data_IF_770759780217
#
_entry.id   IF_770759780217
#
_cell.length_a   1.000
_cell.length_b   1.000
_cell.length_c   1.000
_cell.angle_alpha   90.00
_cell.angle_beta   90.00
_cell.angle_gamma   90.00
#
_symmetry.space_group_name_H-M   'P 1'
#
loop_
_entity.id
_entity.type
_entity.pdbx_description
1 polymer ?
#
# COMPACT_ATOMS: atom_id res chain seq x y z
N UNK A 1 -14.03 15.03 -27.04
CA UNK A 1 -13.17 14.80 -27.89
C UNK A 1 -11.33 14.58 -28.57
N UNK A 2 -11.30 15.92 -27.84
CA UNK A 2 -9.81 16.29 -27.83
C UNK A 2 -9.19 16.02 -26.23
N UNK A 3 -10.23 15.96 -25.59
CA UNK A 3 -10.27 15.63 -23.79
C UNK A 3 -10.08 13.70 -23.69
N UNK A 4 -11.03 13.23 -24.57
CA UNK A 4 -11.10 11.84 -24.83
C UNK A 4 -10.03 11.18 -24.93
N UNK A 5 -8.97 11.98 -26.10
CA UNK A 5 -7.45 11.54 -26.71
C UNK A 5 -6.64 11.46 -25.22
N UNK A 6 -6.82 12.44 -24.54
CA UNK A 6 -5.55 12.61 -23.78
C UNK A 6 -5.76 11.63 -22.14
N UNK A 7 -7.53 11.41 -21.85
CA UNK A 7 -7.40 11.19 -21.05
C UNK A 7 -8.34 9.78 -21.08
N UNK A 8 -8.28 8.34 -20.55
CA UNK A 8 -8.74 7.53 -21.15
C UNK A 8 -8.73 6.95 -19.75
N UNK A 9 -10.43 7.20 -19.78
CA UNK A 9 -11.56 7.01 -19.16
C UNK A 9 -11.77 5.47 -18.54
N UNK A 10 -11.81 4.48 -19.22
CA UNK A 10 -11.60 3.11 -18.93
C UNK A 10 -10.05 2.94 -18.35
N UNK A 11 -9.18 3.40 -18.72
CA UNK A 11 -7.97 3.12 -18.48
C UNK A 11 -7.60 3.53 -16.53
N UNK A 12 -8.16 4.97 -16.41
CA UNK A 12 -8.24 5.31 -15.09
C UNK A 12 -9.22 4.47 -14.46
N UNK A 13 -10.67 4.06 -15.11
CA UNK A 13 -11.17 3.50 -13.85
C UNK A 13 -11.11 2.02 -13.44
N UNK A 14 -10.13 1.37 -14.66
CA UNK A 14 -9.54 0.05 -14.69
C UNK A 14 -8.14 0.12 -13.50
N UNK A 15 -7.37 1.39 -13.92
CA UNK A 15 -6.47 1.09 -13.05
C UNK A 15 -6.89 1.65 -10.92
N UNK A 16 -8.07 2.02 -10.92
CA UNK A 16 -8.43 2.58 -9.39
C UNK A 16 -9.35 1.79 -8.81
N UNK A 17 -10.04 0.80 -9.21
CA UNK A 17 -10.26 -0.63 -9.25
C UNK A 17 -8.70 -1.56 -8.89
N UNK A 18 -8.00 -1.42 -9.69
CA UNK A 18 -6.93 -1.84 -9.04
C UNK A 18 -6.14 -1.66 -7.66
N UNK A 19 -6.17 -0.33 -7.60
CA UNK A 19 -5.63 0.07 -6.68
C UNK A 19 -6.00 0.09 -5.47
N UNK A 20 -7.44 0.13 -5.48
CA UNK A 20 -8.97 -0.28 -4.44
C UNK A 20 -8.33 -1.94 -4.44
N UNK A 21 -8.47 -2.74 -5.42
CA UNK A 21 -8.31 -3.97 -4.42
C UNK A 21 -6.66 -4.23 -3.91
N UNK A 22 -5.53 -3.56 -4.30
CA UNK A 22 -4.32 -3.53 -3.74
C UNK A 22 -4.11 -3.16 -2.28
N UNK A 23 -4.46 -1.94 -2.01
CA UNK A 23 -4.68 -1.59 -1.03
C UNK A 23 -5.24 -2.04 0.37
N UNK A 24 -6.47 -2.49 -0.75
CA UNK A 24 -7.42 -3.36 0.94
C UNK A 24 -7.75 -2.58 1.73
N UNK A 25 -8.49 -1.60 1.04
CA UNK A 25 -9.02 -0.76 2.80
C UNK A 25 -10.15 -1.21 3.08
N UNK A 26 -11.00 -2.56 3.05
CA UNK A 26 -11.90 -2.98 3.57
C UNK A 26 -11.03 -3.98 4.68
N UNK A 27 -10.00 -4.99 4.38
CA UNK A 27 -9.60 -5.80 5.18
C UNK A 27 -8.60 -4.82 6.34
N UNK A 28 -8.19 -4.06 5.77
CA UNK A 28 -7.32 -3.26 6.96
C UNK A 28 -7.72 -2.21 7.29
N UNK A 29 -9.24 -1.78 7.30
CA UNK A 29 -9.99 -1.01 8.27
C UNK A 29 -10.07 -1.22 9.92
N UNK A 30 -10.54 -2.89 9.54
CA UNK A 30 -10.76 -3.37 11.19
C UNK A 30 -9.17 -3.37 12.01
N UNK A 31 -8.17 -4.13 11.46
CA UNK A 31 -7.21 -4.26 11.62
C UNK A 31 -6.96 -2.59 12.24
N UNK A 32 -6.93 -1.44 11.57
CA UNK A 32 -5.98 -0.74 11.68
C UNK A 32 -6.79 -0.02 13.00
N UNK A 33 -8.23 -0.05 13.10
CA UNK A 33 -9.32 0.11 14.02
C UNK A 33 -9.00 -0.24 15.56
N UNK A 34 -8.49 -2.20 15.58
CA UNK A 34 -8.10 -2.54 16.72
C UNK A 34 -6.92 -2.19 17.05
N UNK A 35 -6.23 -1.91 16.49
CA UNK A 35 -4.15 -1.54 17.18
C UNK A 35 -4.43 0.03 17.70
N UNK A 36 -5.41 1.11 17.18
CA UNK A 36 -5.51 2.40 17.26
C UNK A 36 -7.03 2.48 18.74
N UNK A 37 -7.42 1.74 18.48
CA UNK A 37 -9.04 1.83 19.12
C UNK A 37 -8.80 2.66 20.68
N UNK A 38 -7.23 2.69 21.61
CA UNK A 38 -7.06 2.86 22.96
C UNK A 38 -6.52 4.31 22.79
N UNK A 39 -6.16 4.79 21.31
CA UNK A 39 -5.37 5.73 21.13
C UNK A 39 -6.50 7.28 21.39
N UNK A 40 -6.39 8.43 21.79
CA UNK A 40 -6.58 9.97 21.41
C UNK A 40 -7.00 10.03 19.84
N UNK A 41 -8.17 10.82 19.90
CA UNK A 41 -8.33 11.47 18.45
C UNK A 41 -7.71 12.07 17.46
N UNK A 42 -6.96 12.83 18.36
CA UNK A 42 -5.65 13.56 17.65
C UNK A 42 -4.66 12.86 16.86
N UNK A 43 -4.54 12.08 17.93
CA UNK A 43 -3.26 10.73 17.38
C UNK A 43 -3.35 9.67 16.41
N UNK A 44 -4.73 9.29 16.50
CA UNK A 44 -5.13 8.43 15.45
C UNK A 44 -5.60 9.33 14.10
N UNK A 45 -6.29 10.61 14.32
CA UNK A 45 -5.73 11.43 12.48
C UNK A 45 -4.83 11.95 12.42
N UNK A 46 -3.73 12.00 13.55
CA UNK A 46 -2.17 12.31 12.98
C UNK A 46 -1.76 11.07 12.09
N UNK A 47 -1.69 9.97 13.14
CA UNK A 47 -1.45 8.67 12.04
C UNK A 47 -1.91 8.50 10.29
N UNK A 48 -3.54 8.67 10.12
CA UNK A 48 -3.95 8.33 8.80
C UNK A 48 -3.07 9.30 8.17
N UNK A 49 -3.26 10.70 8.35
CA UNK A 49 -2.75 11.11 7.65
C UNK A 49 -0.78 11.05 7.19
N UNK A 50 -0.43 11.11 8.11
CA UNK A 50 0.88 10.32 7.96
C UNK A 50 1.00 9.59 7.19
N UNK A 51 -0.05 8.34 6.84
CA UNK A 51 -0.08 7.04 6.44
C UNK A 51 -0.29 7.33 4.55
N UNK A 52 -1.13 8.55 4.49
CA UNK A 52 -1.79 8.98 3.01
C UNK A 52 -0.47 9.89 2.24
N UNK A 53 0.59 10.80 3.61
CA UNK A 53 1.13 10.97 2.87
C UNK A 53 2.36 10.52 2.16
N UNK A 54 2.53 9.20 3.32
CA UNK A 54 4.21 8.22 2.52
C UNK A 54 3.23 7.89 1.34
N UNK A 55 2.22 6.88 2.06
CA UNK A 55 1.34 6.23 0.27
C UNK A 55 1.40 6.87 -0.90
N UNK A 56 1.34 8.16 -0.76
CA UNK A 56 1.36 9.11 -1.45
C UNK A 56 2.41 9.51 -2.67
N UNK A 57 3.35 9.93 -1.64
CA UNK A 57 5.08 9.44 -1.60
C UNK A 57 5.59 8.51 -2.76
N UNK A 58 5.48 7.57 -2.00
CA UNK A 58 5.95 6.38 -2.83
C UNK A 58 5.59 5.95 -4.13
N UNK A 59 3.74 6.57 -4.29
CA UNK A 59 3.53 5.96 -5.61
C UNK A 59 3.44 7.03 -6.44
N UNK A 60 3.79 8.29 -5.98
CA UNK A 60 4.63 9.59 -7.04
C UNK A 60 5.54 9.03 -7.26
N UNK A 61 6.71 8.56 -6.50
CA UNK A 61 7.71 8.50 -6.50
C UNK A 61 7.85 7.01 -7.80
N UNK A 62 7.21 6.07 -7.82
CA UNK A 62 7.04 5.28 -9.09
C UNK A 62 6.66 5.31 -10.21
N UNK A 63 5.77 6.19 -10.34
CA UNK A 63 4.84 6.87 -10.75
C UNK A 63 5.89 8.06 -11.71
N UNK A 64 6.56 8.99 -11.26
CA UNK A 64 7.99 9.42 -12.13
C UNK A 64 8.90 8.03 -12.26
N UNK A 65 9.50 7.59 -11.20
CA UNK A 65 10.94 6.64 -11.49
C UNK A 65 11.06 5.60 -11.61
N UNK A 66 9.97 4.87 -11.66
CA UNK A 66 9.62 3.37 -11.95
C UNK A 66 10.51 2.80 -13.10
N UNK A 67 9.51 3.59 -14.45
CA UNK A 67 10.82 2.97 -15.68
C UNK A 67 12.12 3.16 -15.60
N UNK A 68 12.73 3.75 -14.71
CA UNK A 68 14.18 4.64 -14.80
C UNK A 68 14.82 3.04 -13.90
N UNK A 69 14.03 3.04 -12.51
CA UNK A 69 14.33 2.17 -11.71
C UNK A 69 14.62 0.99 -12.44
N UNK A 70 13.29 0.35 -12.64
CA UNK A 70 13.11 -1.07 -13.57
C UNK A 70 14.60 -1.08 -14.76
N UNK A 71 14.82 -0.29 -15.44
CA UNK A 71 15.60 -0.42 -16.88
C UNK A 71 16.60 -0.54 -16.49
N UNK A 72 17.30 0.25 -14.80
CA UNK A 72 18.87 0.63 -14.28
C UNK A 72 18.80 -1.24 -13.77
N UNK A 73 17.83 -1.83 -13.55
CA UNK A 73 18.33 -3.00 -13.53
C UNK A 73 18.40 -4.03 -14.44
N UNK A 74 17.57 -3.85 -15.68
CA UNK A 74 17.32 -4.66 -17.05
C UNK A 74 15.94 -5.79 -16.50
N UNK A 75 15.03 -4.99 -15.46
CA UNK A 75 14.04 -5.78 -15.70
C UNK A 75 12.88 -4.87 -16.20
N UNK A 76 11.92 -5.71 -16.67
CA UNK A 76 11.08 -5.39 -17.37
C UNK A 76 9.61 -4.65 -16.24
N UNK A 77 8.06 -4.06 -16.82
CA UNK A 77 7.01 -4.24 -15.74
C UNK A 77 6.43 -5.42 -15.54
N UNK A 78 6.77 -6.26 -16.51
CA UNK A 78 6.36 -8.17 -16.75
C UNK A 78 6.95 -8.95 -15.18
N UNK A 79 8.07 -8.46 -15.25
CA UNK A 79 8.92 -8.83 -14.60
C UNK A 79 8.67 -8.62 -12.80
N UNK A 80 8.55 -7.49 -12.83
CA UNK A 80 8.40 -6.65 -11.56
C UNK A 80 6.80 -7.03 -10.74
N UNK A 81 5.75 -7.21 -11.94
CA UNK A 81 4.45 -7.94 -11.81
C UNK A 81 4.96 -9.34 -11.47
N UNK A 82 5.11 -10.36 -11.92
CA UNK A 82 5.64 -11.30 -11.20
C UNK A 82 6.48 -11.74 -10.19
N UNK A 83 7.13 -10.75 -9.33
CA UNK A 83 8.07 -10.97 -8.50
C UNK A 83 7.33 -9.99 -7.24
N UNK A 84 6.63 -9.01 -7.87
CA UNK A 84 5.28 -8.86 -6.61
C UNK A 84 4.79 -9.75 -6.88
N UNK A 85 3.72 -10.48 -7.20
CA UNK A 85 2.88 -11.77 -6.99
C UNK A 85 3.38 -12.98 -6.55
N UNK A 86 4.51 -12.96 -6.57
CA UNK A 86 5.50 -13.93 -5.71
C UNK A 86 5.67 -13.52 -3.95
N UNK A 87 5.92 -12.20 -3.74
CA UNK A 87 5.70 -11.51 -2.49
C UNK A 87 4.56 -11.84 -1.82
N UNK A 88 3.30 -11.52 -2.73
CA UNK A 88 1.78 -11.64 -2.25
C UNK A 88 2.08 -13.27 -1.72
N UNK A 89 1.94 -14.00 -2.76
CA UNK A 89 1.75 -15.12 -2.19
C UNK A 89 2.53 -16.01 -0.91
N UNK A 90 3.94 -15.24 -0.69
CA UNK A 90 4.77 -15.54 0.35
C UNK A 90 4.24 -15.20 1.61
N UNK A 91 3.58 -13.87 1.35
CA UNK A 91 3.03 -12.86 2.40
C UNK A 91 1.90 -13.55 2.95
N UNK A 92 0.67 -13.87 1.95
CA UNK A 92 -0.29 -14.48 2.25
C UNK A 92 -0.09 -15.97 3.23
N UNK A 93 0.75 -16.65 2.36
CA UNK A 93 1.22 -18.09 3.20
C UNK A 93 1.72 -18.12 4.73
N UNK A 94 2.67 -16.77 4.46
CA UNK A 94 3.09 -16.94 5.84
C UNK A 94 2.03 -16.08 6.78
N UNK A 95 1.51 -15.55 6.37
CA UNK A 95 -0.07 -14.65 7.04
C UNK A 95 -0.91 -15.59 8.05
N UNK A 96 -1.39 -16.58 6.72
CA UNK A 96 -2.02 -17.99 7.08
C UNK A 96 -1.56 -19.19 8.35
N UNK A 97 -0.03 -18.84 8.45
CA UNK A 97 0.57 -19.55 9.55
C UNK A 97 1.03 -18.86 10.55
N UNK A 98 0.07 -17.31 10.96
CA UNK A 98 0.39 -17.40 12.04
C UNK A 98 1.64 -16.10 12.62
N UNK A 99 2.47 -15.69 11.58
CA UNK A 99 3.55 -14.86 11.73
C UNK A 99 3.29 -13.48 10.94
N UNK A 100 2.24 -13.00 12.27
CA UNK A 100 1.86 -11.25 11.69
C UNK A 100 2.40 -10.44 12.33
N UNK A 101 3.34 -9.18 11.95
CA UNK A 101 4.06 -8.21 12.34
C UNK A 101 3.69 -7.40 13.52
N UNK A 102 2.19 -7.82 13.82
CA UNK A 102 1.47 -6.96 14.13
C UNK A 102 1.37 -7.90 15.86
N UNK A 103 1.81 -8.57 15.64
CA UNK A 103 2.04 -9.98 17.27
C UNK A 103 3.70 -9.30 18.02
N UNK A 104 4.82 -8.52 17.66
CA UNK A 104 5.85 -9.05 17.76
C UNK A 104 6.06 -7.81 18.46
N UNK A 105 5.50 -6.28 18.42
CA UNK A 105 5.75 -5.33 19.00
C UNK A 105 5.65 -4.78 20.27
N UNK A 106 6.46 -3.71 20.65
CA UNK A 106 6.72 -3.44 21.90
C UNK A 106 5.44 -1.82 22.07
N UNK A 107 5.02 -1.37 22.98
CA UNK A 107 3.73 -0.46 22.47
C UNK A 107 4.30 0.63 22.28
N UNK A 108 5.69 1.35 22.16
CA UNK A 108 6.62 2.39 21.35
C UNK A 108 6.99 2.23 20.00
N UNK A 109 6.88 1.24 19.52
CA UNK A 109 7.08 0.95 17.92
C UNK A 109 5.65 0.58 17.52
N UNK A 110 4.58 0.59 18.20
CA UNK A 110 2.76 0.47 17.59
C UNK A 110 2.69 1.83 16.64
N UNK A 111 3.44 3.06 16.99
CA UNK A 111 2.52 4.59 16.44
C UNK A 111 3.44 4.49 14.59
N UNK A 112 4.60 3.99 15.03
CA UNK A 112 5.89 4.43 13.70
C UNK A 112 5.12 2.70 12.41
N UNK A 113 4.63 1.43 13.47
CA UNK A 113 4.05 0.74 12.59
C UNK A 113 2.88 0.47 12.55
N UNK A 114 1.77 1.03 12.61
CA UNK A 114 0.52 1.50 12.36
C UNK A 114 0.43 2.48 10.92
N UNK A 115 1.37 2.52 10.59
CA UNK A 115 1.75 3.06 9.28
C UNK A 115 1.30 1.86 7.92
N UNK A 116 2.41 1.15 8.61
CA UNK A 116 2.94 -0.27 7.39
C UNK A 116 1.17 -0.51 7.00
N UNK A 117 0.32 -0.93 7.73
CA UNK A 117 -1.13 -1.52 7.46
C UNK A 117 -1.85 -0.44 6.31
N UNK A 118 -1.46 1.07 6.76
CA UNK A 118 -2.24 1.92 5.94
C UNK A 118 -1.53 2.57 4.83
N UNK A 119 0.06 1.81 4.50
CA UNK A 119 1.05 2.61 3.64
C UNK A 119 1.06 1.41 2.60
N UNK A 120 0.46 0.01 2.85
CA UNK A 120 0.43 -1.28 1.85
C UNK A 120 -0.70 -0.74 0.65
#
# INVERSE_FOLDING_TARGET
MLVDLVVNWEGIVKSAIVLLLVTDPIGNAPIFYSVTYNLPSQQRKRIIIRSVEVATLILLMFAFLGDTILSYFHITVDDFRIAGGLILLVYGVVGIMGYTEAGALQPEEAETIAIVPLAT
#
